data_IF_277455078009
#
_entry.id   IF_277455078009
#
_cell.length_a   1.000
_cell.length_b   1.000
_cell.length_c   1.000
_cell.angle_alpha   90.00
_cell.angle_beta   90.00
_cell.angle_gamma   90.00
#
_symmetry.space_group_name_H-M   'P 1'
#
loop_
_entity.id
_entity.type
_entity.pdbx_description
1 polymer ?
#
# COMPACT_ATOMS: atom_id res chain seq x y z
N UNK A 1 -58.79 24.52 52.42
CA UNK A 1 -59.11 23.82 51.19
C UNK A 1 -58.12 23.52 50.20
N UNK A 2 -58.20 21.93 49.75
CA UNK A 2 -57.45 21.48 48.75
C UNK A 2 -55.88 21.47 48.92
N UNK A 3 -55.26 20.54 48.83
CA UNK A 3 -54.85 19.30 48.31
C UNK A 3 -54.56 19.26 47.23
N UNK A 4 -53.28 18.85 46.93
CA UNK A 4 -52.17 17.60 46.03
C UNK A 4 -52.04 18.24 44.79
N UNK A 5 -50.89 18.33 44.18
CA UNK A 5 -50.12 17.21 43.03
C UNK A 5 -49.03 16.98 43.34
N UNK A 6 -48.53 15.93 43.01
CA UNK A 6 -46.96 15.18 43.26
C UNK A 6 -46.59 15.44 41.32
N UNK A 7 -45.25 15.80 41.39
CA UNK A 7 -44.59 16.00 40.13
C UNK A 7 -43.38 15.14 40.46
N UNK A 8 -43.03 14.25 40.04
CA UNK A 8 -42.01 12.81 40.43
C UNK A 8 -40.44 13.72 39.21
N UNK A 9 -39.34 13.46 39.94
CA UNK A 9 -38.16 13.83 38.80
C UNK A 9 -38.24 12.70 38.31
N UNK A 10 -38.05 12.52 37.35
CA UNK A 10 -37.69 11.62 36.03
C UNK A 10 -36.37 11.88 35.98
N UNK A 11 -35.30 11.00 35.19
CA UNK A 11 -34.44 11.41 34.55
C UNK A 11 -34.55 11.30 33.53
N UNK A 12 -34.01 12.44 32.87
CA UNK A 12 -33.87 12.27 31.21
C UNK A 12 -32.27 11.77 31.19
N UNK A 13 -32.26 10.70 30.99
CA UNK A 13 -31.11 10.54 29.93
C UNK A 13 -31.04 11.30 28.66
N UNK A 14 -30.55 12.17 28.61
CA UNK A 14 -30.12 13.02 27.37
C UNK A 14 -29.34 11.90 26.33
N UNK A 15 -29.79 11.43 25.56
CA UNK A 15 -28.97 10.80 24.54
C UNK A 15 -28.75 12.06 23.35
N UNK A 16 -26.85 12.75 23.41
CA UNK A 16 -26.52 13.09 22.35
C UNK A 16 -26.38 12.11 21.65
N UNK A 17 -27.20 11.73 20.87
CA UNK A 17 -26.81 10.85 19.58
C UNK A 17 -27.29 11.98 18.45
N UNK A 18 -26.03 13.00 17.97
CA UNK A 18 -26.32 13.79 17.39
C UNK A 18 -25.10 14.77 16.59
N UNK A 19 -23.89 13.91 16.60
CA UNK A 19 -22.58 14.60 15.83
C UNK A 19 -23.47 13.57 14.16
N UNK A 20 -23.29 14.73 13.48
CA UNK A 20 -23.62 14.45 11.80
C UNK A 20 -22.24 13.94 11.24
N UNK A 21 -22.17 12.05 11.20
CA UNK A 21 -20.91 11.70 10.89
C UNK A 21 -21.29 11.75 9.04
N UNK A 22 -20.89 12.75 9.00
CA UNK A 22 -20.16 12.69 7.27
C UNK A 22 -20.21 11.07 7.12
N UNK A 23 -20.67 11.06 5.59
CA UNK A 23 -20.34 9.35 5.03
C UNK A 23 -18.99 8.60 5.03
N UNK A 24 -18.17 10.08 5.16
CA UNK A 24 -16.56 9.70 5.32
C UNK A 24 -15.83 9.32 6.25
N UNK A 25 -16.55 9.24 7.59
CA UNK A 25 -16.48 8.73 8.96
C UNK A 25 -16.60 7.41 9.55
N UNK A 26 -17.64 7.27 8.11
CA UNK A 26 -18.74 5.51 8.87
C UNK A 26 -17.77 5.06 7.48
N UNK A 27 -16.96 4.96 6.39
CA UNK A 27 -16.41 4.27 5.70
C UNK A 27 -14.99 3.45 6.42
N UNK A 28 -14.32 4.65 7.10
CA UNK A 28 -13.09 4.79 7.10
C UNK A 28 -13.44 3.82 8.75
N UNK A 29 -14.46 3.85 9.28
CA UNK A 29 -14.46 3.04 10.58
C UNK A 29 -15.07 1.77 9.92
N UNK A 30 -15.92 1.20 8.93
CA UNK A 30 -15.57 -0.23 8.27
C UNK A 30 -14.33 -0.43 8.18
N UNK A 31 -13.38 0.05 7.72
CA UNK A 31 -12.48 -0.41 7.04
C UNK A 31 -11.47 -1.04 8.74
N UNK A 32 -11.30 -0.69 9.49
CA UNK A 32 -10.62 -0.72 10.73
C UNK A 32 -11.18 -1.91 11.47
N UNK A 33 -12.75 -2.10 11.48
CA UNK A 33 -13.53 -3.25 12.13
C UNK A 33 -13.05 -4.57 10.88
N UNK A 34 -13.30 -4.49 10.12
CA UNK A 34 -13.17 -5.16 8.86
C UNK A 34 -11.32 -5.68 9.22
N UNK A 35 -10.53 -4.92 9.49
CA UNK A 35 -9.02 -5.51 9.78
C UNK A 35 -9.33 -6.04 11.35
N UNK A 36 -9.59 -5.56 12.17
CA UNK A 36 -10.00 -6.17 13.45
C UNK A 36 -10.51 -7.36 13.08
N UNK A 37 -11.85 -7.67 12.58
CA UNK A 37 -11.85 -8.88 12.30
C UNK A 37 -11.99 -9.74 11.48
N UNK A 38 -10.76 -9.34 10.84
CA UNK A 38 -9.65 -9.97 10.08
C UNK A 38 -10.78 -10.51 8.98
N UNK A 39 -11.69 -10.13 8.28
CA UNK A 39 -12.79 -10.11 7.53
C UNK A 39 -12.42 -9.62 6.19
N UNK A 40 -11.48 -10.38 5.05
CA UNK A 40 -10.92 -9.96 3.71
C UNK A 40 -12.36 -9.39 2.75
N UNK A 41 -13.58 -9.84 2.75
CA UNK A 41 -14.58 -9.32 2.00
C UNK A 41 -14.99 -8.20 2.42
N UNK A 42 -15.27 -7.86 3.57
CA UNK A 42 -16.16 -6.80 4.14
C UNK A 42 -14.85 -5.44 4.55
N UNK A 43 -13.69 -5.79 4.24
CA UNK A 43 -12.53 -5.37 3.98
C UNK A 43 -12.61 -4.94 2.25
N UNK A 44 -12.34 -5.57 1.45
CA UNK A 44 -12.73 -5.24 0.26
C UNK A 44 -14.13 -4.11 0.11
N UNK A 45 -14.76 -3.98 0.43
CA UNK A 45 -16.02 -3.56 0.52
C UNK A 45 -15.96 -2.20 0.65
N UNK A 46 -15.49 -2.05 2.46
CA UNK A 46 -15.27 -1.12 2.92
C UNK A 46 -13.61 -0.23 2.02
N UNK A 47 -13.26 -0.48 1.30
CA UNK A 47 -12.04 -0.56 0.54
C UNK A 47 -12.43 -0.15 -0.98
N UNK A 48 -13.42 -0.04 -1.56
CA UNK A 48 -14.45 0.30 -2.43
C UNK A 48 -14.69 1.58 -2.49
N UNK A 49 -15.72 1.42 -0.97
CA UNK A 49 -16.39 3.07 0.29
C UNK A 49 -15.44 4.10 0.32
N UNK A 50 -14.07 3.42 0.67
CA UNK A 50 -13.06 4.41 1.56
C UNK A 50 -13.11 5.69 0.73
N UNK A 51 -13.74 6.96 0.97
CA UNK A 51 -12.91 8.07 0.85
C UNK A 51 -11.41 8.14 1.25
N UNK A 52 -11.07 7.62 2.29
CA UNK A 52 -9.51 7.72 3.01
C UNK A 52 -9.14 6.80 3.46
N UNK A 53 -8.13 6.51 3.05
CA UNK A 53 -7.27 5.09 3.20
C UNK A 53 -6.04 5.56 4.00
N UNK A 54 -5.57 6.55 4.56
CA UNK A 54 -4.62 6.90 5.14
C UNK A 54 -5.33 7.45 6.72
N UNK A 55 -6.65 7.55 6.90
CA UNK A 55 -7.35 8.04 7.83
C UNK A 55 -7.15 7.50 8.95
N UNK A 56 -6.58 8.54 10.74
CA UNK A 56 -6.35 7.63 11.68
C UNK A 56 -7.68 6.92 12.15
N UNK A 57 -7.73 6.10 13.40
CA UNK A 57 -8.37 5.90 13.96
C UNK A 57 -8.66 6.47 15.41
N UNK A 58 -8.97 5.97 16.50
CA UNK A 58 -8.70 7.08 17.84
C UNK A 58 -7.77 6.46 18.37
N UNK A 59 -6.74 5.89 17.90
CA UNK A 59 -5.43 5.68 18.45
C UNK A 59 -4.06 6.26 17.65
N UNK A 60 -4.23 7.01 16.62
CA UNK A 60 -3.48 7.35 15.97
C UNK A 60 -2.70 6.58 14.95
N UNK A 61 -3.70 5.44 14.27
CA UNK A 61 -2.84 4.73 13.39
C UNK A 61 -3.72 4.25 12.27
N UNK A 62 -3.47 4.60 11.26
CA UNK A 62 -3.92 4.34 9.30
C UNK A 62 -4.25 2.72 9.27
N UNK A 63 -4.86 2.35 8.87
CA UNK A 63 -5.29 0.92 8.19
C UNK A 63 -4.15 0.17 7.88
N UNK A 64 -3.58 0.59 7.35
CA UNK A 64 -2.04 0.10 7.04
C UNK A 64 -0.83 -0.87 8.19
N UNK A 65 -1.60 0.34 9.83
CA UNK A 65 -0.63 0.62 11.12
C UNK A 65 -1.23 -0.71 11.56
N UNK A 66 -2.38 -0.27 11.47
CA UNK A 66 -3.41 -1.54 12.52
C UNK A 66 -2.71 -3.03 12.13
N UNK A 67 -2.96 -3.28 10.39
CA UNK A 67 -2.52 -4.38 9.88
C UNK A 67 -1.03 -4.74 10.41
N UNK A 68 -0.15 -3.98 10.43
CA UNK A 68 1.33 -4.33 10.67
C UNK A 68 1.64 -4.57 12.54
N UNK A 69 0.50 -4.18 13.26
CA UNK A 69 0.23 -3.92 14.52
C UNK A 69 0.19 -5.41 15.19
N UNK A 70 -1.74 -5.74 14.52
CA UNK A 70 -2.20 -7.06 14.71
C UNK A 70 -1.16 -8.07 13.89
N UNK A 71 -0.65 -8.30 13.29
CA UNK A 71 0.27 -9.69 12.34
C UNK A 71 0.29 -10.32 12.71
N UNK A 72 1.08 -10.63 14.38
CA UNK A 72 1.68 -11.46 14.31
C UNK A 72 1.24 -12.30 15.95
N UNK A 73 -0.05 -11.84 16.38
CA UNK A 73 -1.05 -12.08 17.02
C UNK A 73 -2.41 -12.45 16.17
N UNK A 74 -2.61 -12.16 15.15
CA UNK A 74 -3.51 -13.01 14.55
C UNK A 74 -3.41 -14.25 13.95
N UNK A 75 -4.67 -14.58 14.14
CA UNK A 75 -4.94 -16.45 13.16
C UNK A 75 -5.00 -16.58 12.14
N UNK A 76 -5.46 -14.99 11.49
CA UNK A 76 -6.16 -15.06 9.93
C UNK A 76 -4.62 -14.36 9.30
N UNK A 77 -3.48 -14.70 9.63
CA UNK A 77 -2.25 -14.14 8.53
C UNK A 77 -2.46 -13.66 6.96
N UNK A 78 -3.27 -14.62 6.52
CA UNK A 78 -3.32 -14.45 4.90
C UNK A 78 -4.27 -13.53 4.61
N UNK A 79 -5.36 -13.58 5.12
CA UNK A 79 -6.31 -12.56 4.83
C UNK A 79 -5.66 -11.12 5.68
N UNK A 80 -4.82 -10.66 6.44
CA UNK A 80 -4.18 -9.63 6.54
C UNK A 80 -3.14 -9.16 5.51
N UNK A 81 -2.20 -10.46 5.74
CA UNK A 81 -1.12 -10.14 4.11
C UNK A 81 -2.09 -9.77 2.54
N UNK A 82 -3.42 -10.34 2.58
CA UNK A 82 -3.76 -9.45 1.29
C UNK A 82 -4.39 -8.39 1.36
N UNK A 83 -5.21 -7.71 2.28
CA UNK A 83 -5.91 -6.81 3.42
C UNK A 83 -4.78 -5.55 2.66
N UNK A 84 -3.01 -6.24 3.04
CA UNK A 84 -2.14 -4.89 3.38
C UNK A 84 -1.49 -4.84 1.75
N UNK A 85 -1.75 -5.70 1.29
CA UNK A 85 -1.24 -5.62 -0.31
C UNK A 85 -2.72 -4.53 -0.89
N UNK A 86 -4.04 -5.21 -0.94
CA UNK A 86 -5.10 -4.69 -1.52
C UNK A 86 -4.51 -2.68 -1.03
N UNK A 87 -4.29 -2.49 0.25
CA UNK A 87 -3.86 -0.73 0.49
C UNK A 87 -2.27 -0.56 -0.09
N UNK A 88 -1.56 -1.24 -0.35
CA UNK A 88 -0.40 -0.94 -0.64
C UNK A 88 -0.33 -0.71 -2.01
N UNK A 89 -1.10 -1.08 -2.90
CA UNK A 89 -1.39 -0.87 -4.30
C UNK A 89 -2.37 -0.06 -4.63
N UNK A 90 -3.23 0.97 -3.51
CA UNK A 90 -4.00 1.72 -4.34
C UNK A 90 -3.23 3.54 -4.00
N UNK A 91 -4.07 3.78 -5.46
CA UNK A 91 -2.60 4.94 -5.64
C UNK A 91 -2.94 6.28 -4.69
N UNK A 92 -4.15 6.73 -4.01
CA UNK A 92 -3.73 7.35 -2.54
C UNK A 92 -3.28 6.97 -1.81
N UNK A 93 -2.65 5.66 -1.18
CA UNK A 93 -1.75 5.41 -0.35
C UNK A 93 -0.52 6.36 -0.06
N UNK A 94 -0.44 6.84 0.87
CA UNK A 94 0.56 7.76 1.69
C UNK A 94 1.27 6.35 2.41
N UNK A 95 2.42 5.61 2.24
CA UNK A 95 3.02 4.65 2.44
C UNK A 95 3.68 5.24 4.11
N UNK A 96 4.30 5.93 3.97
CA UNK A 96 5.22 6.92 4.60
C UNK A 96 4.56 7.93 6.00
N UNK A 97 3.34 7.83 5.91
CA UNK A 97 2.30 8.18 7.61
C UNK A 97 2.93 7.76 8.20
N UNK A 98 3.42 8.78 9.38
CA UNK A 98 3.55 8.61 10.56
C UNK A 98 2.47 8.53 11.78
N UNK A 99 2.51 7.53 12.91
CA UNK A 99 1.33 7.64 13.70
C UNK A 99 1.20 9.02 14.22
N UNK A 100 0.23 9.86 14.29
CA UNK A 100 -0.30 10.53 14.53
C UNK A 100 -0.90 10.36 16.00
N UNK A 101 -0.44 10.64 17.44
CA UNK A 101 -1.37 10.26 18.12
C UNK A 101 -2.16 11.29 18.27
N UNK A 102 -3.37 10.98 18.87
CA UNK A 102 -4.27 12.37 19.22
C UNK A 102 -3.16 13.47 20.32
N UNK A 103 -3.23 14.37 19.80
CA UNK A 103 -2.47 15.57 20.98
C UNK A 103 -3.86 15.33 22.02
N UNK A 104 -3.72 15.03 22.91
CA UNK A 104 -3.46 15.40 24.43
C UNK A 104 -2.76 16.50 24.39
N UNK A 105 -2.28 17.49 24.08
CA UNK A 105 -2.49 18.72 24.04
C UNK A 105 -3.37 19.85 24.93
N UNK A 106 -3.52 18.88 26.08
CA UNK A 106 -4.04 19.73 27.06
C UNK A 106 -2.57 20.19 27.67
N UNK A 107 -2.01 21.74 27.21
CA UNK A 107 -1.31 22.11 28.25
C UNK A 107 -1.51 22.19 30.05
N UNK A 108 -0.68 21.62 30.74
CA UNK A 108 0.02 21.79 32.35
C UNK A 108 -1.06 22.79 32.64
N UNK A 109 -2.64 22.81 32.62
CA UNK A 109 -3.49 23.51 33.55
C UNK A 109 -2.63 23.49 35.05
N UNK A 110 -2.38 24.39 35.65
CA UNK A 110 -2.35 24.46 37.15
C UNK A 110 -3.66 24.49 37.54
N UNK A 111 -4.03 24.15 37.99
CA UNK A 111 -5.76 23.98 39.02
C UNK A 111 -4.99 25.72 39.70
N UNK A 112 -6.42 26.34 40.64
CA UNK A 112 -5.97 27.40 41.21
C UNK A 112 -5.02 27.03 42.49
N UNK A 113 -4.49 25.89 43.15
CA UNK A 113 -3.40 26.02 43.75
C UNK A 113 -2.44 25.59 43.44
N UNK A 114 -1.99 25.76 41.97
CA UNK A 114 -0.95 25.28 41.40
C UNK A 114 -0.60 23.51 41.22
N UNK A 115 -1.66 23.12 41.36
CA UNK A 115 -1.46 21.49 40.87
C UNK A 115 -1.35 20.92 39.49
N UNK A 116 -0.71 19.84 39.00
CA UNK A 116 -0.92 19.75 37.82
C UNK A 116 -2.21 18.84 37.89
N UNK A 117 -3.03 19.10 36.16
CA UNK A 117 -4.34 18.21 36.15
C UNK A 117 -4.11 17.67 34.80
N UNK A 118 -4.34 16.43 34.84
CA UNK A 118 -4.16 15.71 33.28
C UNK A 118 -5.43 15.27 33.18
N UNK A 119 -5.58 14.22 32.31
CA UNK A 119 -7.07 14.00 31.17
C UNK A 119 -6.59 12.19 31.27
N UNK A 120 -7.49 11.22 31.79
CA UNK A 120 -7.33 9.83 32.45
C UNK A 120 -8.83 9.50 32.22
N UNK A 121 -9.39 8.90 30.73
CA UNK A 121 -10.34 7.88 30.33
C UNK A 121 -11.34 9.28 30.07
N UNK A 122 -11.18 10.14 29.67
CA UNK A 122 -12.37 11.40 29.13
C UNK A 122 -12.56 12.30 30.79
N UNK A 123 -11.76 12.05 31.60
CA UNK A 123 -11.91 12.68 32.84
C UNK A 123 -10.70 13.09 32.87
N UNK A 124 -11.11 14.25 34.22
CA UNK A 124 -9.26 15.46 35.20
C UNK A 124 -9.16 14.37 36.04
N UNK A 125 -7.85 14.72 36.49
CA UNK A 125 -7.25 13.73 37.22
C UNK A 125 -6.15 14.94 37.85
N UNK A 126 -6.29 15.52 39.09
CA UNK A 126 -4.95 15.94 40.11
C UNK A 126 -4.04 15.18 40.92
N UNK A 127 -2.50 15.69 40.98
CA UNK A 127 -1.67 14.70 41.55
C UNK A 127 -1.54 15.54 42.88
N UNK A 128 -1.68 15.13 43.58
CA UNK A 128 -1.85 15.42 45.49
C UNK A 128 -0.87 15.45 45.77
N UNK A 129 0.09 14.43 45.49
CA UNK A 129 1.13 13.71 45.87
C UNK A 129 2.13 13.03 45.36
N UNK A 130 3.46 12.98 45.44
CA UNK A 130 4.27 11.71 44.41
C UNK A 130 3.25 10.47 44.17
N UNK A 131 3.20 10.40 43.16
CA UNK A 131 2.20 9.00 42.16
C UNK A 131 1.02 8.88 43.32
N UNK A 132 0.21 9.95 44.01
CA UNK A 132 -1.25 9.88 44.23
C UNK A 132 -2.25 11.09 43.53
N UNK A 133 -3.01 10.93 42.67
CA UNK A 133 -4.34 11.30 42.01
C UNK A 133 -5.58 11.23 42.39
N UNK A 134 -6.45 12.15 42.51
CA UNK A 134 -7.46 12.15 42.65
C UNK A 134 -8.21 12.58 41.05
N UNK A 135 -9.88 12.33 40.75
CA UNK A 135 -10.92 13.28 39.90
C UNK A 135 -10.68 14.56 40.17
N UNK A 136 -10.53 15.41 39.43
CA UNK A 136 -11.35 16.72 38.72
C UNK A 136 -12.67 17.02 38.16
N UNK A 137 -13.45 18.07 38.71
CA UNK A 137 -14.23 18.54 37.81
C UNK A 137 -13.91 20.42 37.63
N UNK A 138 -13.36 20.32 36.38
CA UNK A 138 -13.36 22.15 36.11
C UNK A 138 -12.12 22.27 36.48
N UNK A 139 -10.98 21.12 37.18
CA UNK A 139 -9.83 21.60 37.95
C UNK A 139 -10.24 21.83 39.28
N UNK A 140 -11.07 21.24 39.86
CA UNK A 140 -11.58 21.28 40.99
C UNK A 140 -11.62 19.77 41.51
N UNK A 141 -10.81 19.29 42.63
CA UNK A 141 -10.91 18.24 43.31
C UNK A 141 -12.14 17.75 43.72
N UNK A 142 -12.59 16.96 43.89
CA UNK A 142 -13.68 16.34 43.94
C UNK A 142 -13.74 15.56 45.30
N UNK A 143 -14.51 15.45 46.37
CA UNK A 143 -14.84 15.10 47.58
C UNK A 143 -15.09 13.47 46.96
N UNK A 144 -14.60 12.84 46.48
CA UNK A 144 -14.71 11.71 46.78
C UNK A 144 -14.60 10.37 47.47
N UNK A 145 -15.59 10.63 48.17
CA UNK A 145 -15.03 9.52 49.40
C UNK A 145 -15.78 8.08 49.52
N UNK A 146 -15.75 7.20 49.64
CA UNK A 146 -16.67 5.66 49.27
C UNK A 146 -17.60 5.54 50.43
N UNK A 147 -18.45 4.92 50.29
CA UNK A 147 -19.81 4.44 51.26
C UNK A 147 -19.25 4.17 52.60
N UNK A 148 -17.90 4.24 53.24
CA UNK A 148 -17.88 4.68 54.03
C UNK A 148 -16.55 5.98 55.34
N UNK A 149 -17.35 6.73 53.75
CA UNK A 149 -16.86 8.25 53.84
C UNK A 149 -15.14 8.37 54.24
N UNK A 150 -14.67 7.65 53.86
CA UNK A 150 -13.22 7.59 53.28
C UNK A 150 -12.75 7.76 52.41
N UNK A 151 -11.87 9.30 52.04
CA UNK A 151 -11.64 9.43 50.98
C UNK A 151 -10.67 8.68 49.84
N UNK A 152 -11.32 8.21 48.63
CA UNK A 152 -10.28 7.38 47.52
C UNK A 152 -9.57 8.60 46.79
N UNK A 153 -8.18 8.25 47.69
CA UNK A 153 -7.16 7.69 46.84
C UNK A 153 -6.74 6.53 46.05
N UNK A 154 -6.08 7.52 45.03
CA UNK A 154 -5.52 6.29 43.83
C UNK A 154 -3.86 5.55 44.56
N UNK A 155 -4.45 4.61 45.27
CA UNK A 155 -3.22 4.20 46.69
C UNK A 155 -1.92 3.64 45.48
N UNK A 156 -0.67 3.35 46.37
CA UNK A 156 0.69 3.37 46.08
C UNK A 156 1.11 2.43 44.89
N UNK A 157 -0.33 1.70 44.37
CA UNK A 157 0.23 0.89 43.46
C UNK A 157 -0.06 1.10 41.69
N UNK A 158 -0.52 2.28 41.56
CA UNK A 158 -0.54 2.29 40.20
C UNK A 158 0.15 2.99 38.99
N UNK A 159 1.46 2.91 38.46
CA UNK A 159 2.24 3.39 37.59
C UNK A 159 1.55 3.85 36.23
N UNK A 160 -0.03 3.29 36.38
CA UNK A 160 -1.29 3.13 35.05
C UNK A 160 -1.47 4.55 35.05
N UNK A 161 -1.26 5.85 36.08
CA UNK A 161 -2.31 6.72 36.24
C UNK A 161 -0.99 7.57 35.66
N UNK A 162 0.33 7.20 35.63
CA UNK A 162 1.25 7.95 35.24
C UNK A 162 2.28 7.55 33.72
N UNK A 163 1.98 6.29 33.52
CA UNK A 163 1.57 6.06 32.20
C UNK A 163 1.01 6.29 31.23
N UNK A 164 -0.30 6.39 31.55
CA UNK A 164 -1.50 7.05 31.12
C UNK A 164 -2.06 8.33 30.66
N UNK A 165 -1.17 9.45 31.42
CA UNK A 165 -1.25 10.78 31.95
C UNK A 165 -0.02 11.09 31.09
N UNK A 166 1.54 10.86 31.51
CA UNK A 166 2.52 10.93 30.32
C UNK A 166 2.89 9.50 30.18
N UNK A 167 2.85 9.10 28.85
CA UNK A 167 3.75 8.41 27.72
C UNK A 167 2.74 7.09 27.00
N UNK A 168 1.27 8.15 26.40
CA UNK A 168 1.45 8.13 24.76
C UNK A 168 2.53 8.64 24.63
N UNK A 169 3.16 7.67 24.42
CA UNK A 169 4.59 8.33 23.71
C UNK A 169 4.45 8.14 22.60
N UNK A 170 4.21 9.69 22.01
CA UNK A 170 4.34 10.01 20.56
C UNK A 170 5.18 9.25 19.49
N UNK A 171 5.31 8.28 18.74
CA UNK A 171 6.54 7.25 18.36
C UNK A 171 6.37 8.35 17.19
N UNK A 172 5.48 8.79 16.19
CA UNK A 172 5.94 8.61 14.73
C UNK A 172 6.04 7.95 14.01
N UNK A 173 5.48 6.16 14.03
CA UNK A 173 6.01 5.36 13.47
C UNK A 173 5.26 5.48 12.40
N UNK A 174 6.00 5.03 11.37
CA UNK A 174 5.33 4.66 9.86
C UNK A 174 5.08 3.31 10.25
N UNK A 175 4.15 2.33 9.65
CA UNK A 175 4.27 1.25 9.39
C UNK A 175 5.00 0.55 9.03
N UNK A 176 6.22 0.91 8.31
CA UNK A 176 7.35 -0.39 8.38
C UNK A 176 8.20 0.04 9.55
N UNK A 177 7.75 1.16 10.86
CA UNK A 177 8.71 0.94 11.96
C UNK A 177 7.52 -0.37 12.81
N UNK A 178 6.32 -0.17 12.92
CA UNK A 178 5.08 -1.02 13.44
C UNK A 178 5.90 -2.44 13.16
N UNK A 179 6.14 -2.55 11.77
CA UNK A 179 6.16 -4.25 10.97
C UNK A 179 7.53 -4.54 11.36
N UNK A 180 8.76 -3.58 11.60
CA UNK A 180 9.54 -4.20 12.51
C UNK A 180 9.68 -4.47 13.47
N UNK A 181 9.32 -3.91 14.57
CA UNK A 181 9.09 -3.55 16.07
C UNK A 181 8.29 -5.16 16.29
N UNK A 182 7.09 -5.34 15.73
CA UNK A 182 5.84 -6.22 15.91
C UNK A 182 6.99 -7.48 15.49
N UNK A 183 8.00 -7.76 14.73
CA UNK A 183 8.49 -8.86 13.79
C UNK A 183 7.45 -9.18 12.16
N UNK A 184 6.49 -8.70 11.93
CA UNK A 184 5.64 -9.28 10.54
C UNK A 184 6.69 -9.11 9.31
N UNK A 185 7.61 -10.28 9.12
CA UNK A 185 8.42 -9.93 8.05
C UNK A 185 7.85 -10.10 7.02
N UNK A 186 6.35 -10.52 6.93
CA UNK A 186 5.77 -10.69 5.22
C UNK A 186 5.30 -9.03 5.19
N UNK A 187 4.85 -8.54 6.26
CA UNK A 187 4.57 -7.13 5.92
C UNK A 187 5.32 -6.10 5.59
N UNK A 188 7.15 -6.30 6.51
CA UNK A 188 8.29 -5.76 5.95
C UNK A 188 8.38 -6.13 4.39
N UNK A 189 8.52 -7.09 3.95
CA UNK A 189 8.30 -7.74 2.41
C UNK A 189 7.53 -7.17 1.65
N UNK A 190 6.26 -6.70 2.17
CA UNK A 190 5.13 -5.91 1.14
C UNK A 190 5.22 -4.57 1.26
N UNK A 191 5.21 -3.88 2.33
CA UNK A 191 5.86 -2.45 2.56
C UNK A 191 7.04 -1.98 1.57
N UNK A 192 8.14 -2.69 1.43
CA UNK A 192 9.70 -2.40 0.78
C UNK A 192 9.96 -2.94 -0.79
N UNK A 193 8.23 -3.36 -1.22
CA UNK A 193 8.28 -3.31 -2.77
C UNK A 193 7.32 -1.57 -3.39
N UNK A 194 6.79 -1.21 -2.48
CA UNK A 194 6.74 0.62 -2.42
C UNK A 194 7.59 0.66 -3.28
N UNK A 195 7.60 1.35 -4.41
CA UNK A 195 8.10 2.84 -4.86
C UNK A 195 8.93 3.59 -3.79
N UNK A 196 7.94 4.57 -3.48
CA UNK A 196 7.85 5.35 -1.94
C UNK A 196 8.50 5.45 -0.99
N UNK A 197 8.05 3.91 -0.86
CA UNK A 197 8.60 3.36 0.73
C UNK A 197 10.11 4.34 1.06
N UNK A 198 10.33 4.92 2.58
CA UNK A 198 11.18 5.41 3.05
C UNK A 198 11.68 4.39 4.50
N UNK A 199 12.93 3.67 4.28
CA UNK A 199 13.28 2.98 5.21
C UNK A 199 14.19 3.88 6.42
N UNK A 200 14.52 5.71 6.39
CA UNK A 200 14.91 6.71 7.07
C UNK A 200 14.41 7.46 7.69
N UNK A 201 13.03 7.07 7.68
CA UNK A 201 12.03 8.07 8.25
C UNK A 201 12.59 7.66 9.91
N UNK A 202 12.51 8.45 10.70
CA UNK A 202 12.89 8.60 11.99
C UNK A 202 11.75 9.12 13.18
N UNK A 203 11.50 8.02 13.86
CA UNK A 203 10.58 8.03 15.21
C UNK A 203 11.24 9.33 15.78
N UNK A 204 10.21 9.45 16.98
CA UNK A 204 10.53 10.72 17.95
C UNK A 204 11.50 10.45 18.75
N UNK A 205 12.34 8.87 18.74
CA UNK A 205 13.24 8.71 19.22
C UNK A 205 14.65 8.23 18.76
N UNK A 206 13.95 9.15 17.42
CA UNK A 206 15.38 9.09 16.34
C UNK A 206 15.76 7.91 16.03
N UNK A 207 15.08 6.62 15.96
CA UNK A 207 15.16 5.65 15.47
C UNK A 207 13.93 5.33 14.18
N UNK A 208 15.50 4.44 13.15
CA UNK A 208 14.55 4.32 11.57
C UNK A 208 13.91 3.01 11.88
N UNK A 209 13.06 2.26 11.23
CA UNK A 209 12.73 0.90 11.46
C UNK A 209 13.74 0.24 11.14
N UNK A 210 14.67 -0.07 10.88
CA UNK A 210 16.06 -0.97 11.10
C UNK A 210 15.93 -0.69 12.56
N UNK A 211 16.13 -0.12 13.26
CA UNK A 211 16.52 0.42 14.81
C UNK A 211 15.72 -0.68 15.88
N UNK A 212 14.12 -0.96 15.66
CA UNK A 212 13.69 -1.18 15.61
C UNK A 212 13.24 -3.03 15.73
N UNK A 213 14.03 -3.31 14.94
CA UNK A 213 13.35 -5.06 14.28
C UNK A 213 13.82 -5.54 15.68
N UNK A 214 12.47 -6.45 15.74
CA UNK A 214 12.50 -7.63 17.15
C UNK A 214 13.85 -8.66 17.25
N UNK A 215 14.23 -8.80 18.31
CA UNK A 215 15.48 -9.25 18.75
C UNK A 215 15.37 -10.73 18.10
N UNK A 216 16.05 -11.40 17.39
CA UNK A 216 16.34 -12.79 17.13
C UNK A 216 15.66 -12.38 15.96
N UNK A 217 15.37 -11.67 15.11
CA UNK A 217 14.80 -11.48 13.45
C UNK A 217 15.88 -10.42 12.67
N UNK A 218 16.87 -9.75 13.40
CA UNK A 218 17.75 -8.85 12.83
C UNK A 218 18.35 -8.96 11.49
N UNK A 219 18.88 -10.78 11.34
CA UNK A 219 19.71 -11.36 9.92
C UNK A 219 18.37 -11.05 8.70
N UNK A 220 17.56 -11.61 9.44
CA UNK A 220 16.23 -12.29 8.28
C UNK A 220 15.76 -10.52 8.35
N UNK A 221 15.79 -9.80 8.69
CA UNK A 221 15.06 -8.18 8.31
C UNK A 221 16.09 -7.49 7.75
N UNK A 222 17.38 -7.42 7.90
CA UNK A 222 17.94 -6.71 7.43
C UNK A 222 18.59 -7.47 6.03
N UNK A 223 18.30 -8.84 5.93
CA UNK A 223 18.51 -9.12 4.20
C UNK A 223 17.08 -8.93 3.41
N UNK A 224 15.97 -8.54 3.70
CA UNK A 224 14.94 -8.31 3.48
C UNK A 224 14.92 -6.82 3.00
N UNK A 225 14.94 -5.96 3.34
CA UNK A 225 15.82 -4.45 3.20
C UNK A 225 16.78 -4.41 1.97
N UNK A 226 17.72 -5.54 2.01
CA UNK A 226 19.06 -5.44 0.97
C UNK A 226 18.13 -6.57 -0.44
N UNK A 227 17.18 -7.42 -0.41
CA UNK A 227 16.55 -7.91 -1.10
C UNK A 227 15.48 -6.94 -2.09
N UNK A 228 14.72 -6.12 -1.47
CA UNK A 228 14.37 -4.87 -1.76
C UNK A 228 14.96 -3.95 -2.58
N UNK A 229 16.01 -3.65 -1.66
CA UNK A 229 17.10 -2.83 -2.50
C UNK A 229 17.63 -2.97 -4.16
N UNK A 230 18.02 -4.50 -4.08
CA UNK A 230 18.28 -4.87 -5.40
C UNK A 230 17.19 -5.56 -6.38
N UNK A 231 15.50 -5.13 -5.75
CA UNK A 231 14.54 -5.71 -6.70
C UNK A 231 14.38 -4.45 -7.16
N UNK A 232 14.29 -2.99 -6.77
CA UNK A 232 14.56 -2.04 -7.16
C UNK A 232 15.53 -1.65 -8.10
N UNK A 233 16.41 -2.13 -8.00
CA UNK A 233 18.15 -2.02 -9.31
C UNK A 233 17.48 -2.88 -10.13
N UNK A 234 17.09 -4.13 -9.85
CA UNK A 234 16.89 -5.25 -11.14
C UNK A 234 15.45 -4.47 -12.27
N UNK A 235 14.48 -3.82 -11.68
CA UNK A 235 13.39 -3.21 -11.74
C UNK A 235 13.79 -1.67 -12.89
N UNK A 236 14.64 -1.31 -12.30
CA UNK A 236 15.01 0.14 -13.03
C UNK A 236 16.21 -0.22 -14.60
N UNK A 237 17.24 -1.80 -14.07
CA UNK A 237 17.76 -1.81 -15.31
C UNK A 237 16.68 -2.33 -16.55
N UNK A 238 15.94 -3.25 -15.94
CA UNK A 238 14.76 -4.12 -16.74
C UNK A 238 13.95 -2.60 -17.14
N UNK A 239 13.48 -1.92 -17.24
CA UNK A 239 12.79 -0.23 -17.39
C UNK A 239 13.73 0.12 -18.49
N UNK A 240 15.23 0.46 -18.46
CA UNK A 240 16.12 0.59 -19.70
C UNK A 240 16.37 -0.19 -20.54
N UNK A 241 16.16 -1.41 -20.65
CA UNK A 241 16.09 -2.82 -21.90
C UNK A 241 17.50 -2.89 -21.79
N UNK A 242 18.20 -3.20 -20.33
CA UNK A 242 19.44 -3.54 -20.37
C UNK A 242 19.62 -5.01 -19.58
N UNK A 243 19.70 -5.97 -20.57
CA UNK A 243 19.01 -7.55 -20.45
C UNK A 243 20.26 -8.12 -19.63
N UNK A 244 21.38 -7.98 -20.16
CA UNK A 244 22.87 -8.55 -20.03
C UNK A 244 23.20 -8.00 -18.30
N UNK A 245 23.04 -6.44 -18.23
CA UNK A 245 23.07 -6.30 -16.47
C UNK A 245 22.19 -7.33 -15.60
N UNK A 246 20.78 -6.83 -16.33
CA UNK A 246 19.70 -8.01 -15.43
C UNK A 246 20.48 -9.40 -15.22
N UNK A 247 20.39 -9.89 -16.10
CA UNK A 247 20.86 -10.95 -16.52
C UNK A 247 22.05 -11.00 -15.19
N UNK A 248 22.86 -10.65 -15.07
CA UNK A 248 24.16 -10.84 -13.89
C UNK A 248 23.49 -10.83 -12.83
N UNK A 249 22.22 -9.94 -12.47
CA UNK A 249 21.96 -9.60 -11.10
C UNK A 249 21.25 -11.16 -10.69
N UNK A 250 20.39 -11.64 -11.62
CA UNK A 250 19.76 -13.03 -11.11
C UNK A 250 20.82 -13.74 -10.80
N UNK A 251 22.12 -13.80 -10.96
CA UNK A 251 22.89 -14.70 -10.66
C UNK A 251 22.73 -15.41 -9.07
N UNK A 252 22.60 -14.38 -8.23
CA UNK A 252 22.62 -15.13 -6.49
C UNK A 252 21.25 -14.61 -5.88
N UNK A 253 20.27 -14.73 -6.97
CA UNK A 253 18.93 -15.02 -6.49
C UNK A 253 18.54 -13.97 -5.24
N UNK A 254 19.17 -13.21 -4.71
CA UNK A 254 19.23 -12.61 -3.29
C UNK A 254 18.84 -11.50 -3.54
N UNK A 255 17.58 -11.11 -3.93
CA UNK A 255 16.64 -10.22 -4.29
C UNK A 255 15.07 -10.23 -4.37
N UNK A 256 14.49 -8.93 -3.96
CA UNK A 256 12.87 -9.31 -3.90
C UNK A 256 12.15 -9.00 -5.30
N UNK A 257 11.66 -10.01 -6.32
CA UNK A 257 11.27 -10.32 -7.58
C UNK A 257 10.35 -8.75 -7.58
N UNK A 258 9.52 -8.62 -6.59
CA UNK A 258 7.89 -7.86 -6.29
C UNK A 258 8.10 -6.63 -6.32
N UNK A 259 9.28 -5.50 -6.49
CA UNK A 259 9.05 -4.54 -6.64
C UNK A 259 8.44 -3.77 -7.64
N UNK A 260 7.92 -2.61 -7.53
CA UNK A 260 6.78 -2.31 -8.69
C UNK A 260 7.31 -0.62 -8.97
N UNK A 261 6.70 -0.80 -9.78
CA UNK A 261 6.49 1.22 -10.16
C UNK A 261 5.24 1.39 -11.11
N UNK A 262 4.65 2.71 -10.94
CA UNK A 262 3.73 2.90 -11.89
C UNK A 262 4.69 3.47 -13.53
N UNK A 263 3.76 3.18 -14.68
CA UNK A 263 4.17 3.78 -15.87
C UNK A 263 3.42 5.36 -15.61
N UNK A 264 3.62 6.20 -16.86
CA UNK A 264 3.25 7.47 -17.32
C UNK A 264 1.14 7.15 -17.23
N UNK A 265 0.80 5.81 -17.61
CA UNK A 265 -0.79 5.51 -17.34
C UNK A 265 -1.36 5.27 -15.89
N UNK A 266 -0.59 5.34 -14.93
CA UNK A 266 -0.70 4.70 -13.65
C UNK A 266 -0.60 3.22 -13.70
N UNK A 267 -0.19 2.75 -14.17
CA UNK A 267 -0.15 0.70 -14.62
C UNK A 267 0.76 0.38 -13.82
N UNK A 268 0.70 -0.90 -12.86
CA UNK A 268 1.47 -1.09 -12.30
C UNK A 268 2.84 -2.37 -13.19
N UNK A 269 3.85 -1.45 -13.48
CA UNK A 269 5.27 -2.33 -13.98
C UNK A 269 5.95 -3.12 -12.90
N UNK A 270 6.19 -4.19 -13.04
CA UNK A 270 7.10 -5.07 -12.09
C UNK A 270 8.19 -5.48 -13.27
N UNK A 271 9.09 -6.22 -12.60
CA UNK A 271 10.42 -6.84 -13.09
C UNK A 271 9.40 -7.65 -14.15
N UNK A 272 8.41 -8.55 -13.63
CA UNK A 272 8.19 -10.14 -14.72
C UNK A 272 7.33 -9.24 -15.49
N UNK A 273 6.69 -8.13 -15.42
CA UNK A 273 5.79 -7.27 -16.96
C UNK A 273 6.67 -6.74 -17.86
N UNK A 274 7.84 -6.12 -16.90
CA UNK A 274 8.63 -5.82 -18.21
C UNK A 274 9.20 -6.54 -19.01
N UNK A 275 10.10 -7.86 -18.53
CA UNK A 275 10.54 -8.84 -19.16
C UNK A 275 9.61 -9.42 -20.17
N UNK A 276 8.41 -9.86 -19.66
CA UNK A 276 7.23 -10.18 -20.55
C UNK A 276 7.17 -9.18 -21.96
N UNK A 277 6.74 -7.97 -21.85
CA UNK A 277 6.74 -7.09 -22.71
C UNK A 277 7.94 -7.31 -23.50
N UNK A 278 9.60 -7.00 -23.41
CA UNK A 278 10.19 -6.94 -23.89
C UNK A 278 10.37 -8.15 -24.76
N UNK A 279 9.63 -9.72 -23.99
CA UNK A 279 10.06 -11.18 -24.96
C UNK A 279 8.79 -10.85 -26.07
N UNK A 280 7.71 -9.85 -25.94
CA UNK A 280 6.73 -9.98 -26.85
C UNK A 280 6.95 -9.22 -27.71
N UNK A 281 8.03 -8.27 -27.71
CA UNK A 281 8.41 -7.25 -28.76
C UNK A 281 9.62 -8.16 -30.02
N UNK A 282 9.94 -9.07 -29.22
CA UNK A 282 11.29 -10.07 -29.61
C UNK A 282 12.11 -10.91 -28.64
N UNK A 283 12.13 -11.92 -28.90
CA UNK A 283 12.88 -13.09 -27.92
C UNK A 283 14.10 -13.26 -28.59
N UNK A 284 15.22 -12.39 -27.73
CA UNK A 284 17.19 -12.39 -27.39
C UNK A 284 17.47 -14.09 -26.65
N UNK A 285 18.41 -14.08 -26.62
CA UNK A 285 19.09 -15.22 -25.45
C UNK A 285 18.86 -14.37 -24.03
N UNK A 286 19.02 -13.45 -24.04
CA UNK A 286 18.79 -12.62 -22.85
C UNK A 286 18.02 -12.58 -21.92
N UNK A 287 16.96 -11.77 -22.90
CA UNK A 287 15.32 -11.54 -21.95
C UNK A 287 14.71 -12.69 -21.63
N UNK A 288 15.26 -13.96 -22.92
CA UNK A 288 14.49 -15.14 -22.42
C UNK A 288 15.40 -15.84 -21.36
N UNK A 289 16.69 -15.74 -21.16
CA UNK A 289 17.35 -15.62 -19.48
C UNK A 289 17.13 -15.39 -18.90
N UNK A 290 16.94 -13.67 -18.63
CA UNK A 290 16.05 -13.19 -17.67
C UNK A 290 14.70 -13.31 -17.01
N UNK A 291 13.53 -13.71 -18.38
CA UNK A 291 12.38 -14.09 -17.96
C UNK A 291 12.59 -16.07 -17.09
N UNK A 292 13.26 -16.73 -17.72
CA UNK A 292 13.44 -17.74 -17.23
C UNK A 292 14.07 -18.17 -15.89
N UNK A 293 14.57 -17.26 -14.92
CA UNK A 293 15.31 -17.25 -13.98
C UNK A 293 14.55 -16.26 -13.09
N UNK A 294 13.90 -15.04 -13.96
CA UNK A 294 12.82 -14.94 -12.63
C UNK A 294 11.67 -15.54 -12.74
N UNK A 295 11.01 -16.00 -13.69
CA UNK A 295 9.87 -17.28 -13.46
C UNK A 295 9.87 -18.13 -12.21
N UNK A 296 11.90 -18.46 -12.23
CA UNK A 296 12.13 -19.50 -11.24
C UNK A 296 12.21 -19.15 -9.62
N UNK A 297 11.84 -17.83 -9.33
CA UNK A 297 12.32 -17.31 -8.47
C UNK A 297 11.50 -17.40 -7.11
N UNK A 298 11.87 -17.87 -6.11
CA UNK A 298 10.65 -18.60 -4.79
C UNK A 298 9.94 -17.83 -4.60
N UNK A 299 10.26 -16.28 -4.46
CA UNK A 299 9.59 -15.29 -3.70
C UNK A 299 8.37 -14.14 -5.12
N UNK A 300 8.57 -14.80 -6.29
CA UNK A 300 7.83 -14.28 -7.06
C UNK A 300 6.50 -14.45 -6.67
N UNK A 301 6.04 -12.99 -6.86
CA UNK A 301 4.30 -12.71 -7.07
C UNK A 301 3.75 -12.91 -8.28
N UNK A 302 2.83 -13.68 -8.39
CA UNK A 302 2.28 -13.51 -9.54
C UNK A 302 0.66 -12.38 -10.13
N UNK A 303 0.27 -12.24 -8.60
CA UNK A 303 -0.94 -11.39 -8.55
C UNK A 303 -0.84 -10.23 -9.49
N UNK A 304 0.61 -9.20 -9.42
CA UNK A 304 0.41 -7.79 -9.93
C UNK A 304 0.17 -7.95 -11.40
N UNK A 305 0.46 -9.46 -11.80
CA UNK A 305 0.87 -9.75 -13.66
C UNK A 305 -0.16 -10.09 -13.86
N UNK A 306 -1.13 -9.14 -14.85
CA UNK A 306 -2.89 -9.37 -15.63
C UNK A 306 -1.90 -10.29 -16.57
N UNK A 307 -2.49 -11.29 -16.96
CA UNK A 307 -2.71 -12.17 -18.16
C UNK A 307 -2.97 -10.86 -19.26
N UNK A 308 -1.37 -11.17 -20.01
CA UNK A 308 -1.62 -10.19 -21.20
C UNK A 308 -2.07 -11.14 -22.17
N UNK A 309 -3.34 -10.68 -23.18
CA UNK A 309 -3.70 -11.97 -24.32
C UNK A 309 -2.99 -12.19 -25.43
N UNK A 310 -1.84 -11.18 -25.22
CA UNK A 310 -0.67 -11.09 -26.70
C UNK A 310 0.35 -12.15 -25.74
N UNK A 311 0.62 -12.95 -24.82
CA UNK A 311 1.00 -14.39 -24.46
C UNK A 311 0.42 -15.86 -25.15
N UNK A 312 -0.83 -15.64 -24.80
CA UNK A 312 -1.44 -16.62 -25.84
C UNK A 312 -1.12 -16.44 -27.27
N UNK A 313 -0.99 -15.68 -27.84
CA UNK A 313 -0.86 -15.74 -29.27
C UNK A 313 0.71 -15.75 -29.79
N UNK A 314 1.72 -15.72 -28.33
CA UNK A 314 3.14 -15.58 -28.74
C UNK A 314 3.64 -17.00 -28.49
N UNK A 315 3.60 -18.31 -29.52
CA UNK A 315 3.42 -19.51 -29.33
C UNK A 315 5.14 -20.06 -28.82
N UNK A 316 5.88 -19.30 -28.89
CA UNK A 316 7.61 -19.20 -28.45
C UNK A 316 7.52 -18.34 -27.15
N UNK A 317 7.23 -17.53 -26.74
CA UNK A 317 6.81 -17.02 -25.39
C UNK A 317 5.88 -18.02 -24.12
N UNK A 318 5.19 -18.22 -24.93
CA UNK A 318 4.31 -19.44 -23.74
C UNK A 318 4.87 -20.86 -23.27
N UNK A 319 5.54 -21.18 -24.70
CA UNK A 319 6.70 -22.38 -24.62
C UNK A 319 7.64 -22.14 -23.05
N UNK A 320 8.40 -20.81 -23.60
CA UNK A 320 8.90 -20.69 -22.33
C UNK A 320 8.52 -20.19 -20.81
N UNK A 321 7.53 -19.93 -20.62
CA UNK A 321 6.69 -19.51 -19.75
C UNK A 321 6.21 -20.59 -19.09
N UNK A 322 5.26 -21.52 -19.43
CA UNK A 322 5.09 -23.17 -19.32
C UNK A 322 6.19 -23.93 -19.07
N UNK A 323 7.82 -23.94 -20.00
CA UNK A 323 8.65 -24.63 -19.42
C UNK A 323 9.41 -24.43 -18.14
N UNK A 324 9.42 -23.18 -17.25
CA UNK A 324 10.02 -22.85 -16.69
C UNK A 324 8.87 -23.13 -15.47
N UNK A 325 7.76 -22.68 -15.79
CA UNK A 325 6.99 -23.01 -14.66
C UNK A 325 6.59 -24.75 -13.84
N UNK A 326 6.90 -25.64 -15.25
CA UNK A 326 6.92 -26.86 -15.05
C UNK A 326 8.27 -27.17 -14.48
N UNK A 327 9.26 -26.52 -14.73
CA UNK A 327 10.59 -26.83 -13.72
C UNK A 327 10.44 -26.71 -12.28
N UNK A 328 9.79 -25.07 -12.21
CA UNK A 328 9.74 -24.74 -10.77
C UNK A 328 8.66 -25.45 -9.90
N UNK A 329 7.32 -25.66 -10.50
CA UNK A 329 6.19 -26.87 -10.09
C UNK A 329 6.87 -28.08 -9.25
N UNK A 330 7.90 -28.65 -10.53
CA UNK A 330 8.11 -30.27 -10.29
C UNK A 330 9.07 -30.06 -9.20
N UNK A 331 10.18 -29.04 -8.74
CA UNK A 331 11.35 -28.79 -7.77
C UNK A 331 10.42 -28.72 -6.20
N UNK A 332 9.05 -27.25 -6.76
CA UNK A 332 8.29 -27.58 -5.29
C UNK A 332 7.64 -28.95 -4.91
N UNK A 333 6.92 -29.63 -5.78
CA UNK A 333 6.45 -30.73 -5.41
C UNK A 333 7.55 -31.60 -5.02
N UNK A 334 8.72 -31.99 -5.31
CA UNK A 334 9.84 -33.04 -4.76
C UNK A 334 10.26 -32.33 -3.79
N UNK A 335 10.05 -31.10 -3.09
CA UNK A 335 10.48 -30.59 -1.50
C UNK A 335 9.35 -31.45 -0.71
N UNK A 336 8.39 -31.97 -1.31
CA UNK A 336 7.43 -32.10 -0.27
C UNK A 336 6.52 -30.84 0.63
N UNK A 337 6.45 -29.69 0.28
CA UNK A 337 5.96 -28.48 0.73
C UNK A 337 4.72 -28.20 0.19
N UNK A 338 3.60 -29.01 0.62
CA UNK A 338 2.34 -28.50 0.07
C UNK A 338 1.99 -27.18 0.49
N UNK A 339 2.62 -26.44 1.01
CA UNK A 339 2.17 -24.97 1.22
C UNK A 339 2.44 -23.97 0.03
N UNK A 340 4.11 -24.11 0.01
CA UNK A 340 4.37 -23.73 -1.09
C UNK A 340 3.73 -24.23 -2.49
N UNK A 341 3.41 -25.67 -2.91
CA UNK A 341 2.70 -25.95 -3.80
C UNK A 341 1.25 -25.10 -3.51
N UNK A 342 0.61 -25.18 -2.78
CA UNK A 342 -0.57 -24.38 -3.14
C UNK A 342 -0.60 -22.94 -3.13
N UNK A 343 0.47 -21.94 -2.40
CA UNK A 343 0.71 -20.93 -2.82
C UNK A 343 0.90 -20.38 -4.30
N UNK A 344 1.97 -21.63 -4.92
CA UNK A 344 2.34 -21.43 -5.79
C UNK A 344 1.14 -21.51 -7.18
N UNK A 345 0.17 -22.30 -6.91
CA UNK A 345 -1.06 -22.72 -7.69
C UNK A 345 -2.13 -22.03 -7.78
N UNK A 346 -1.89 -21.07 -6.54
CA UNK A 346 -3.83 -20.16 -6.05
C UNK A 346 -3.35 -18.78 -6.78
N UNK A 347 -1.71 -18.49 -6.90
CA UNK A 347 -1.60 -17.04 -7.40
C UNK A 347 -0.96 -16.98 -8.63
N UNK A 348 -1.08 -18.12 -9.75
CA UNK A 348 -0.23 -17.79 -10.56
C UNK A 348 -1.30 -18.29 -11.97
N UNK A 349 -1.63 -17.27 -12.54
CA UNK A 349 -2.10 -17.16 -13.56
C UNK A 349 -1.69 -17.55 -14.67
N UNK A 350 -0.33 -18.46 -14.91
CA UNK A 350 0.47 -19.28 -15.71
C UNK A 350 0.00 -20.38 -15.59
N UNK A 351 -0.12 -21.02 -14.13
CA UNK A 351 -0.10 -22.84 -14.37
C UNK A 351 -1.65 -23.20 -14.74
N UNK A 352 -2.09 -23.82 -14.99
CA UNK A 352 -3.07 -24.84 -15.86
C UNK A 352 -2.75 -26.39 -15.66
N UNK A 353 -3.82 -26.77 -15.82
CA UNK A 353 -3.87 -28.64 -15.83
C UNK A 353 -3.06 -29.27 -16.53
N UNK A 354 -2.58 -28.85 -17.85
CA UNK A 354 -1.26 -29.24 -18.38
C UNK A 354 0.16 -29.12 -17.97
N UNK A 355 0.47 -28.02 -17.67
CA UNK A 355 1.60 -27.62 -16.47
C UNK A 355 1.42 -28.29 -15.39
N UNK A 356 0.47 -28.73 -14.58
CA UNK A 356 0.30 -29.43 -13.82
C UNK A 356 0.53 -31.46 -13.82
N UNK A 357 -0.10 -31.76 -15.14
CA UNK A 357 -0.11 -32.94 -15.16
C UNK A 357 1.55 -33.24 -15.69
N UNK A 358 2.02 -32.73 -16.41
CA UNK A 358 3.47 -32.46 -17.17
C UNK A 358 4.58 -32.57 -15.56
N UNK A 359 4.05 -31.50 -14.65
CA UNK A 359 5.21 -31.89 -13.86
C UNK A 359 4.99 -32.77 -12.95
N UNK A 360 3.57 -33.49 -12.24
CA UNK A 360 3.64 -34.93 -11.91
C UNK A 360 3.67 -36.23 -12.49
N UNK A 361 4.35 -36.16 -13.69
CA UNK A 361 4.38 -37.12 -14.50
C UNK A 361 6.04 -37.68 -14.43
N UNK A 362 6.67 -36.36 -13.02
CA UNK A 362 7.77 -37.06 -12.93
C UNK A 362 8.37 -36.70 -11.80
N UNK A 363 7.50 -37.29 -10.98
CA UNK A 363 7.49 -37.36 -9.42
C UNK A 363 6.48 -38.42 -8.70
N UNK A 364 7.82 -39.07 -7.87
CA UNK A 364 7.16 -40.19 -7.72
C UNK A 364 5.71 -40.61 -6.91
N UNK A 365 5.08 -39.63 -6.36
CA UNK A 365 4.42 -39.78 -5.27
C UNK A 365 3.19 -38.23 -5.44
N UNK A 366 1.88 -39.03 -5.73
CA UNK A 366 0.84 -37.67 -5.90
C UNK A 366 0.71 -36.92 -4.90
N UNK A 367 0.18 -35.59 -5.23
CA UNK A 367 -0.10 -34.78 -4.22
C UNK A 367 -1.74 -34.79 -4.29
N UNK A 368 -2.53 -35.48 -3.72
CA UNK A 368 -3.85 -35.43 -3.05
C UNK A 368 -4.65 -33.71 -3.97
N UNK A 369 -3.72 -33.08 -3.01
CA UNK A 369 -4.66 -31.30 -3.59
C UNK A 369 -4.59 -31.00 -4.75
N UNK A 370 -3.24 -31.31 -5.33
CA UNK A 370 -3.47 -31.08 -7.16
C UNK A 370 -5.00 -31.52 -7.76
N UNK A 371 -4.64 -32.97 -7.44
CA UNK A 371 -5.91 -33.84 -8.20
C UNK A 371 -7.11 -33.48 -7.68
N UNK A 372 -7.11 -32.38 -6.88
CA UNK A 372 -8.60 -32.19 -6.11
C UNK A 372 -8.95 -31.17 -6.77
N UNK A 373 -7.92 -29.73 -6.77
CA UNK A 373 -7.81 -28.77 -7.62
C UNK A 373 -7.98 -28.85 -8.85
N UNK A 374 -7.38 -29.91 -9.21
CA UNK A 374 -7.68 -30.12 -11.46
C UNK A 374 -7.68 -31.59 -11.62
N UNK A 375 -9.31 -31.94 -11.34
CA UNK A 375 -9.71 -32.83 -11.40
C UNK A 375 -9.90 -33.60 -12.81
N UNK A 376 -9.17 -35.14 -12.82
CA UNK A 376 -9.40 -35.79 -14.16
C UNK A 376 -9.69 -35.66 -14.74
N UNK A 377 -11.81 -35.28 -14.75
CA UNK A 377 -13.05 -35.29 -15.03
C UNK A 377 -13.13 -34.51 -15.83
N UNK A 378 -12.51 -32.75 -15.89
CA UNK A 378 -12.66 -31.93 -16.91
C UNK A 378 -12.00 -31.80 -17.84
N UNK A 379 -12.66 -32.44 -19.00
CA UNK A 379 -12.32 -32.22 -20.32
C UNK A 379 -11.89 -30.64 -20.19
N UNK A 380 -11.27 -30.00 -20.82
CA UNK A 380 -10.54 -29.05 -21.46
C UNK A 380 -11.92 -27.94 -21.40
N UNK A 381 -12.15 -26.85 -20.20
CA UNK A 381 -12.28 -25.51 -20.44
C UNK A 381 -10.79 -25.30 -21.61
N UNK A 382 -10.81 -25.52 -22.86
CA UNK A 382 -10.25 -24.23 -23.51
C UNK A 382 -11.17 -23.37 -23.49
N UNK A 383 -9.96 -21.64 -23.07
CA UNK A 383 -10.83 -20.62 -22.85
C UNK A 383 -12.18 -19.86 -23.00
N UNK A 384 -13.55 -20.53 -22.86
CA UNK A 384 -14.08 -20.75 -23.88
C UNK A 384 -15.54 -21.19 -23.08
N UNK A 385 -16.08 -21.03 -21.71
CA UNK A 385 -16.85 -20.59 -21.13
C UNK A 385 -17.14 -19.77 -19.74
N UNK A 386 -17.06 -18.55 -19.81
CA UNK A 386 -17.79 -17.57 -18.73
C UNK A 386 -19.60 -18.01 -19.58
N UNK A 387 -19.62 -18.95 -19.04
CA UNK A 387 -21.65 -19.29 -19.36
C UNK A 387 -22.02 -18.97 -17.74
N UNK A 388 -21.77 -17.09 -17.67
CA UNK A 388 -21.97 -16.73 -16.41
C UNK A 388 -23.67 -16.42 -17.31
N UNK A 389 -24.78 -16.32 -16.99
CA UNK A 389 -26.01 -16.02 -17.38
C UNK A 389 -25.51 -14.71 -17.97
N UNK A 390 -25.43 -14.36 -19.82
CA UNK A 390 -25.65 -13.26 -20.41
C UNK A 390 -26.85 -12.41 -20.12
N UNK A 391 -26.99 -11.46 -19.39
CA UNK A 391 -27.94 -10.24 -19.25
C UNK A 391 -26.57 -9.22 -19.72
N UNK A 392 -25.73 -9.86 -20.51
CA UNK A 392 -25.01 -8.65 -21.07
C UNK A 392 -25.42 -8.47 -22.17
N UNK A 393 -26.52 -7.34 -23.01
CA UNK A 393 -26.66 -7.04 -24.26
C UNK A 393 -25.73 -6.86 -25.26
N UNK A 394 -25.59 -7.99 -25.92
CA UNK A 394 -24.90 -8.15 -27.20
C UNK A 394 -24.86 -6.76 -27.88
N UNK A 395 -25.85 -6.04 -28.04
CA UNK A 395 -26.48 -4.86 -28.18
C UNK A 395 -25.30 -3.53 -27.98
N UNK A 396 -25.37 -3.66 -26.28
CA UNK A 396 -24.57 -2.51 -25.50
C UNK A 396 -23.11 -2.56 -25.65
N UNK A 397 -22.56 -3.94 -26.15
CA UNK A 397 -20.94 -4.21 -26.07
C UNK A 397 -20.42 -3.54 -27.49
N UNK A 398 -21.60 -4.12 -28.51
CA UNK A 398 -21.62 -3.09 -30.19
C UNK A 398 -21.28 -1.70 -30.00
N UNK A 399 -22.39 -1.35 -29.09
CA UNK A 399 -22.71 0.25 -29.00
C UNK A 399 -21.04 1.15 -28.58
N UNK A 400 -20.67 0.44 -27.23
CA UNK A 400 -19.05 0.37 -26.71
C UNK A 400 -18.71 0.71 -27.50
N UNK A 401 -18.02 -0.82 -28.26
CA UNK A 401 -16.88 -0.41 -29.02
C UNK A 401 -17.14 1.05 -30.05
N UNK A 402 -18.83 0.65 -30.71
CA UNK A 402 -18.48 1.93 -31.59
C UNK A 402 -18.21 3.30 -31.04
N UNK A 403 -18.81 3.41 -29.86
CA UNK A 403 -18.27 4.76 -29.24
C UNK A 403 -16.65 4.84 -28.87
N UNK A 404 -16.12 3.55 -28.65
CA UNK A 404 -14.65 3.88 -28.19
C UNK A 404 -13.90 4.02 -29.78
N UNK A 405 -14.67 3.30 -30.76
CA UNK A 405 -13.60 3.93 -31.95
C UNK A 405 -13.82 4.98 -32.86
N UNK A 406 -15.14 6.31 -32.50
CA UNK A 406 -15.40 7.17 -32.52
C UNK A 406 -14.61 8.24 -31.62
N UNK A 407 -14.21 7.91 -30.08
CA UNK A 407 -13.47 8.39 -29.17
C UNK A 407 -12.26 8.53 -30.03
N UNK A 408 -11.55 7.02 -30.45
CA UNK A 408 -10.04 7.17 -30.81
C UNK A 408 -10.19 7.91 -32.27
N UNK A 409 -10.91 8.50 -33.19
CA UNK A 409 -10.95 8.69 -34.14
C UNK A 409 -10.92 10.31 -34.00
N UNK A 410 -11.60 10.72 -32.88
CA UNK A 410 -11.29 12.48 -32.06
C UNK A 410 -10.11 12.57 -31.76
N UNK A 411 -9.60 11.64 -31.04
CA UNK A 411 -8.01 11.93 -30.61
C UNK A 411 -7.24 11.98 -31.58
N UNK A 412 -7.43 10.75 -32.46
CA UNK A 412 -6.19 11.43 -33.49
C UNK A 412 -5.97 12.49 -34.54
N UNK A 413 -7.48 12.94 -34.60
CA UNK A 413 -7.64 14.28 -34.93
C UNK A 413 -7.38 15.67 -34.45
N UNK A 414 -7.62 14.85 -33.16
CA UNK A 414 -6.90 16.36 -32.09
C UNK A 414 -5.53 16.39 -32.16
N UNK A 415 -4.67 14.87 -31.94
CA UNK A 415 -3.39 14.97 -32.03
C UNK A 415 -2.96 15.88 -33.16
N UNK A 416 -3.25 15.13 -34.39
CA UNK A 416 -3.03 15.89 -35.72
C UNK A 416 -2.86 17.99 -36.11
N UNK A 417 -4.20 18.18 -35.14
CA UNK A 417 -4.42 20.03 -34.86
C UNK A 417 -3.27 19.87 -33.84
N UNK A 418 -2.92 19.57 -32.67
CA UNK A 418 -1.82 20.16 -31.87
C UNK A 418 -0.47 19.64 -32.63
N UNK A 419 -0.23 18.90 -33.37
CA UNK A 419 1.08 18.98 -34.53
C UNK A 419 1.18 20.42 -35.12
N UNK A 420 -0.19 20.70 -35.55
CA UNK A 420 -0.36 21.51 -36.67
C UNK A 420 0.05 22.91 -35.80
N UNK A 421 -0.77 22.99 -35.05
CA UNK A 421 -0.17 24.10 -33.53
C UNK A 421 0.78 24.51 -33.43
N UNK A 422 1.63 23.33 -32.87
CA UNK A 422 3.33 23.00 -32.85
C UNK A 422 4.11 23.96 -33.98
N UNK A 423 3.80 23.34 -34.80
CA UNK A 423 4.76 23.89 -35.62
C UNK A 423 4.77 25.21 -36.23
N UNK A 424 3.41 25.74 -36.61
CA UNK A 424 3.39 27.31 -36.05
C UNK A 424 3.52 27.98 -35.20
N UNK A 425 3.38 27.60 -33.79
CA UNK A 425 4.43 27.92 -32.89
C UNK A 425 5.58 28.26 -33.24
N UNK A 426 6.09 27.33 -33.33
CA UNK A 426 7.86 27.15 -33.84
C UNK A 426 8.24 28.20 -35.02
N UNK A 427 7.37 28.30 -36.00
CA UNK A 427 7.75 29.18 -37.10
C UNK A 427 7.52 30.86 -36.09
N UNK A 428 6.34 31.27 -35.24
CA UNK A 428 6.47 32.39 -34.54
C UNK A 428 7.49 33.04 -33.70
N UNK A 429 7.87 31.34 -33.33
CA UNK A 429 9.39 31.98 -32.56
C UNK A 429 10.46 32.00 -33.40
N UNK A 430 11.01 31.15 -34.16
CA UNK A 430 11.83 31.91 -35.03
C UNK A 430 11.45 33.43 -36.01
N UNK A 431 10.50 34.00 -36.20
CA UNK A 431 10.26 35.28 -36.67
C UNK A 431 10.24 36.00 -35.31
N UNK A 432 10.31 35.84 -34.30
CA UNK A 432 10.47 37.04 -32.84
C UNK A 432 12.19 36.87 -32.78
N UNK A 433 12.75 35.28 -33.23
CA UNK A 433 14.43 35.80 -32.53
C UNK A 433 15.06 36.03 -33.66
N UNK A 434 13.93 36.06 -35.04
CA UNK A 434 14.94 37.19 -36.24
C UNK A 434 14.47 38.52 -35.79
N UNK A 435 13.78 38.67 -35.21
CA UNK A 435 12.97 40.59 -35.18
C UNK A 435 14.14 40.68 -33.89
N UNK A 436 14.11 40.17 -33.04
CA UNK A 436 15.36 40.52 -31.67
C UNK A 436 16.59 40.69 -32.00
N UNK A 437 17.37 39.96 -33.40
CA UNK A 437 18.64 40.11 -33.65
C UNK A 437 18.60 41.20 -34.15
N UNK A 438 17.53 41.83 -35.40
CA UNK A 438 17.24 42.65 -35.62
C UNK A 438 17.46 44.06 -35.12
N UNK A 439 16.89 44.08 -33.90
CA UNK A 439 16.61 45.17 -32.65
C UNK A 439 18.24 45.07 -31.98
N UNK A 440 19.06 44.01 -31.86
CA UNK A 440 20.23 44.00 -31.32
C UNK A 440 21.24 44.47 -32.38
N UNK A 441 20.85 44.21 -33.66
CA UNK A 441 21.78 44.99 -34.52
C UNK A 441 21.85 46.13 -34.61
N UNK A 442 20.56 47.04 -34.74
CA UNK A 442 20.09 48.42 -34.79
C UNK A 442 20.54 48.87 -33.63
N UNK A 443 20.59 48.50 -31.92
CA UNK A 443 21.10 49.08 -31.34
C UNK A 443 22.37 49.14 -31.00
N UNK A 444 23.21 48.55 -31.61
CA UNK A 444 24.92 48.77 -31.95
C UNK A 444 25.57 49.94 -33.04
N UNK A 445 24.44 49.56 -33.77
CA UNK A 445 24.60 50.51 -34.99
C UNK A 445 24.46 51.89 -34.42
N UNK A 446 23.36 52.47 -33.57
CA UNK A 446 22.83 53.45 -33.13
C UNK A 446 23.84 54.01 -32.38
N UNK A 447 24.56 52.83 -31.20
CA UNK A 447 25.54 53.32 -30.28
C UNK A 447 26.78 53.78 -31.16
N UNK A 448 27.55 53.12 -32.18
CA UNK A 448 28.68 53.93 -33.35
C UNK A 448 27.81 54.99 -33.88
N UNK A 449 26.79 55.33 -33.98
CA UNK A 449 26.47 56.77 -34.43
C UNK A 449 26.60 57.51 -33.23
N UNK A 450 26.27 57.19 -32.09
CA UNK A 450 26.19 58.41 -31.15
C UNK A 450 27.95 58.33 -30.30
N UNK A 451 28.67 57.13 -30.56
CA UNK A 451 30.54 57.68 -30.41
C UNK A 451 30.66 58.45 -31.44
N UNK A 452 30.28 58.57 -32.61
CA UNK A 452 31.06 58.94 -33.73
C UNK A 452 30.57 60.59 -33.58
N UNK A 453 29.06 60.95 -33.28
CA UNK A 453 28.62 62.22 -33.14
C UNK A 453 29.48 62.93 -31.96
N UNK A 454 29.74 62.06 -30.69
CA UNK A 454 30.64 62.94 -29.70
C UNK A 454 32.25 62.97 -30.07
N UNK A 455 32.49 62.72 -30.94
CA UNK A 455 34.07 62.81 -31.24
C UNK A 455 34.02 63.98 -32.36
N UNK A 456 32.95 65.04 -33.00
CA UNK A 456 33.10 66.39 -33.55
C UNK A 456 32.84 66.86 -32.35
#
# INVERSE_FOLDING_TARGET
MLSRSNVGFRRSVVNDTGLHQTTSGQSTTKLFKAIGDENLEDFKQALAESEDINAFDEEGTTPLMSIASIYITSNNQPALKEMAKLLIQKRSININVQSEQPVYKEEHKRDRFGRLVYLFRGEEVAEVRPSQYIYCSNGQTLNNVNDQGIPIYFNYTYDAVKKSVRTSFIQKDTALHIACQTGAVDIVKRLLTHPDVKADIKNYHDKVPKDLITRGLENTMKLEFEKARRGRQLLNVLSRGNFHEARRMLLNQDFNPNCWKRNSNGEIETPLSLIIKSCLQGVTEDNKEVLTELLKHKELDFSQTKPIPAIEQNSRLKQIIERAMKERLTDVINRKDLDDVKELVEDNCFINRAIVTAALRNVNEPIHYLNEKFPATVEQLSANAHNVQSEINDEFIAQELHQLENLRDELERTKAQLTEKEQELNRIVSERTRDTDKISQLERDLRQESDLTQKK
#
